data_IF_817848057354
#
_entry.id   IF_817848057354
#
_cell.length_a   1.000
_cell.length_b   1.000
_cell.length_c   1.000
_cell.angle_alpha   90.00
_cell.angle_beta   90.00
_cell.angle_gamma   90.00
#
_symmetry.space_group_name_H-M   'P 1'
#
loop_
_entity.id
_entity.type
_entity.pdbx_description
1 polymer ?
#
# COMPACT_ATOMS: atom_id res chain seq x y z
N UNK A 1 -4.62 28.24 32.34
CA UNK A 1 -4.19 28.19 33.07
C UNK A 1 -4.33 27.06 34.36
N UNK A 2 -3.86 25.45 34.09
CA UNK A 2 -3.82 24.70 34.89
C UNK A 2 -2.66 23.83 34.36
N UNK A 3 -1.95 23.88 35.52
CA UNK A 3 -0.51 23.01 35.52
C UNK A 3 -0.61 21.67 36.40
N UNK A 4 -0.69 20.43 35.58
CA UNK A 4 -0.46 18.99 36.86
C UNK A 4 1.08 18.84 36.66
N UNK A 5 1.80 17.76 37.64
CA UNK A 5 2.92 17.72 37.71
C UNK A 5 3.40 16.70 37.45
N UNK A 6 4.50 16.87 36.61
CA UNK A 6 5.22 15.85 36.11
C UNK A 6 6.07 15.04 37.40
N UNK A 7 5.47 13.37 37.18
CA UNK A 7 6.34 12.75 38.28
C UNK A 7 7.53 11.69 37.26
N UNK A 8 8.64 12.00 37.22
CA UNK A 8 9.42 10.28 36.69
C UNK A 8 9.89 9.65 37.81
N UNK A 9 10.01 8.36 37.67
CA UNK A 9 10.82 7.36 38.24
C UNK A 9 12.28 7.19 37.56
N UNK A 10 12.84 7.22 38.97
CA UNK A 10 14.14 6.88 38.72
C UNK A 10 14.65 5.76 38.36
N UNK A 11 15.70 5.27 37.69
CA UNK A 11 16.15 4.48 37.11
C UNK A 11 17.78 4.43 37.56
N UNK A 12 17.96 3.41 38.93
CA UNK A 12 19.33 2.72 39.55
C UNK A 12 19.26 1.95 39.91
N UNK A 13 19.76 0.70 40.01
CA UNK A 13 20.42 -0.49 40.42
C UNK A 13 18.99 -1.58 39.60
N UNK A 14 20.38 -2.85 39.31
CA UNK A 14 21.23 -3.33 39.85
C UNK A 14 22.13 -4.04 38.29
N UNK A 15 23.00 -4.75 38.37
CA UNK A 15 23.84 -5.29 38.11
C UNK A 15 24.80 -6.26 39.41
N UNK A 16 23.87 -7.04 39.35
CA UNK A 16 24.77 -8.73 39.83
C UNK A 16 25.30 -9.89 39.19
N UNK A 17 26.01 -9.77 38.55
CA UNK A 17 26.91 -10.99 37.96
C UNK A 17 27.07 -12.22 38.64
N UNK A 18 27.01 -13.43 38.84
CA UNK A 18 27.62 -14.63 39.28
C UNK A 18 27.05 -15.78 38.40
N UNK A 19 27.60 -16.59 38.06
CA UNK A 19 28.23 -18.15 38.00
C UNK A 19 27.76 -18.40 36.53
N UNK A 20 29.19 -19.02 35.87
CA UNK A 20 29.45 -20.10 34.73
C UNK A 20 28.72 -21.33 35.42
N UNK A 21 27.81 -21.36 34.21
CA UNK A 21 28.19 -23.27 34.06
C UNK A 21 28.28 -23.56 32.81
N UNK A 22 29.02 -24.54 32.60
CA UNK A 22 29.47 -25.03 31.22
C UNK A 22 28.14 -25.93 31.24
N UNK A 23 27.71 -25.56 29.59
CA UNK A 23 26.32 -26.75 29.04
C UNK A 23 27.25 -27.30 27.74
N UNK A 24 26.80 -28.58 27.52
CA UNK A 24 27.46 -29.25 26.58
C UNK A 24 26.15 -29.11 25.14
N UNK A 25 26.75 -28.99 23.88
CA UNK A 25 26.74 -28.52 22.17
C UNK A 25 25.65 -29.62 21.89
N UNK A 26 24.44 -29.41 21.42
CA UNK A 26 23.54 -30.22 20.81
C UNK A 26 24.38 -30.16 19.54
N UNK A 27 24.05 -31.26 19.30
CA UNK A 27 24.39 -31.61 17.76
C UNK A 27 23.19 -30.78 16.62
N UNK A 28 23.62 -29.76 16.04
CA UNK A 28 22.66 -28.91 15.25
C UNK A 28 22.11 -30.38 14.16
N UNK A 29 20.45 -30.38 14.51
CA UNK A 29 19.52 -31.36 13.20
C UNK A 29 19.62 -30.31 12.29
N UNK A 30 20.23 -30.39 11.03
CA UNK A 30 19.77 -30.08 9.91
C UNK A 30 17.98 -29.53 9.52
N UNK A 31 17.78 -28.52 9.42
CA UNK A 31 15.81 -28.31 9.14
C UNK A 31 15.73 -29.09 7.54
N UNK A 32 15.04 -30.04 8.05
CA UNK A 32 14.55 -31.12 6.70
C UNK A 32 13.86 -29.80 6.31
N UNK A 33 13.53 -29.89 4.67
CA UNK A 33 13.36 -29.10 3.62
C UNK A 33 11.89 -29.54 3.57
N UNK A 34 10.74 -28.50 4.51
CA UNK A 34 9.44 -29.07 4.37
C UNK A 34 8.47 -28.93 2.94
N UNK A 35 8.14 -30.00 2.96
CA UNK A 35 7.48 -30.23 1.26
C UNK A 35 6.17 -29.74 1.61
N UNK A 36 6.05 -28.61 0.66
CA UNK A 36 4.89 -27.60 0.32
C UNK A 36 4.09 -29.05 -0.09
N UNK A 37 2.89 -29.28 0.28
CA UNK A 37 2.10 -29.97 -0.36
C UNK A 37 1.28 -28.86 -1.92
N UNK A 38 1.95 -29.27 -3.18
CA UNK A 38 1.36 -28.97 -4.37
C UNK A 38 -0.01 -29.49 -4.77
N UNK A 39 -1.15 -28.74 -4.06
CA UNK A 39 -2.35 -28.64 -4.76
C UNK A 39 -1.93 -27.57 -5.75
N UNK A 40 -2.70 -28.23 -7.00
CA UNK A 40 -2.63 -27.49 -7.94
C UNK A 40 -3.62 -26.30 -8.47
N UNK A 41 -3.01 -25.25 -7.80
CA UNK A 41 -3.35 -23.35 -7.57
C UNK A 41 -2.61 -22.89 -8.81
N UNK A 42 -3.51 -22.23 -9.51
CA UNK A 42 -2.45 -21.62 -11.23
C UNK A 42 -1.80 -20.95 -9.82
N UNK A 43 -0.76 -20.44 -11.07
CA UNK A 43 0.27 -19.79 -10.37
C UNK A 43 -0.31 -18.31 -9.80
N UNK A 44 0.24 -17.59 -8.79
CA UNK A 44 0.22 -16.21 -8.41
C UNK A 44 0.66 -15.11 -9.63
N UNK A 45 -0.59 -14.59 -9.85
CA UNK A 45 -0.20 -13.74 -11.17
C UNK A 45 -0.52 -12.11 -10.27
N UNK A 46 0.31 -11.50 -10.24
CA UNK A 46 -0.06 -9.77 -9.89
C UNK A 46 -0.75 -8.73 -10.52
N UNK A 47 -1.57 -8.20 -9.30
CA UNK A 47 -2.86 -7.17 -10.48
C UNK A 47 -2.31 -6.37 -11.18
N UNK A 48 -2.96 -6.38 -11.93
CA UNK A 48 -1.97 -5.39 -13.65
C UNK A 48 -2.41 -4.06 -13.27
N UNK A 49 -3.09 -2.83 -12.56
CA UNK A 49 -3.57 -2.19 -11.99
C UNK A 49 -4.17 -2.40 -10.10
N UNK A 50 -3.40 -1.76 -9.48
CA UNK A 50 -3.76 -1.77 -7.73
C UNK A 50 -3.71 -0.02 -7.59
N UNK A 51 -4.51 0.55 -6.38
CA UNK A 51 -4.44 1.70 -6.09
C UNK A 51 -3.81 1.89 -4.79
N UNK A 52 -2.84 2.07 -4.80
CA UNK A 52 -1.58 2.36 -3.22
C UNK A 52 -2.43 2.16 -1.93
N UNK A 53 -2.36 2.21 -0.94
CA UNK A 53 -2.57 2.14 0.67
C UNK A 53 -1.91 3.88 0.54
N UNK A 54 -2.85 4.33 1.18
CA UNK A 54 -2.73 5.96 1.64
C UNK A 54 -3.22 6.43 2.52
N UNK A 55 -2.76 6.58 3.76
CA UNK A 55 -3.46 7.15 4.91
C UNK A 55 -4.10 8.47 5.03
N UNK A 56 -5.55 8.11 5.78
CA UNK A 56 -6.30 9.50 5.61
C UNK A 56 -7.14 9.61 3.82
N UNK A 57 -6.60 8.70 2.94
CA UNK A 57 -7.14 8.87 1.99
C UNK A 57 -7.86 7.33 1.32
N UNK A 58 -7.15 6.24 1.40
CA UNK A 58 -7.80 5.09 0.83
C UNK A 58 -8.54 4.29 1.89
N UNK A 59 -9.15 4.98 2.73
CA UNK A 59 -10.12 4.53 4.19
C UNK A 59 -11.58 3.69 3.14
N UNK A 60 -12.14 3.25 3.98
CA UNK A 60 -13.55 2.40 3.57
C UNK A 60 -14.52 3.13 2.64
N UNK A 61 -14.76 4.77 2.78
CA UNK A 61 -15.26 5.53 2.55
C UNK A 61 -14.99 5.78 1.06
N UNK A 62 -13.72 5.96 0.38
CA UNK A 62 -12.86 5.86 -1.01
C UNK A 62 -12.99 4.66 -1.44
N UNK A 63 -12.58 3.51 -0.82
CA UNK A 63 -12.64 2.37 -1.64
C UNK A 63 -13.71 1.89 -2.12
N UNK A 64 -15.34 2.42 -1.50
CA UNK A 64 -16.80 1.99 -2.14
C UNK A 64 -16.82 3.29 -3.36
N UNK A 65 -16.27 4.48 -3.24
CA UNK A 65 -16.25 4.91 -4.54
C UNK A 65 -15.72 4.31 -5.69
N UNK A 66 -14.32 3.64 -5.43
CA UNK A 66 -13.09 3.25 -6.12
C UNK A 66 -14.18 1.88 -7.19
N UNK A 67 -14.73 0.98 -6.05
CA UNK A 67 -15.56 0.33 -6.81
C UNK A 67 -16.51 0.47 -7.35
N UNK A 68 -16.73 1.65 -7.39
CA UNK A 68 -18.70 2.34 -8.49
C UNK A 68 -17.65 2.06 -9.42
N UNK A 69 -16.56 3.24 -9.72
CA UNK A 69 -16.13 3.34 -10.95
C UNK A 69 -15.52 2.21 -11.19
N UNK A 70 -14.85 1.59 -10.55
CA UNK A 70 -13.79 0.60 -11.69
C UNK A 70 -14.19 -0.66 -10.98
N UNK A 71 -14.65 -2.37 -11.72
CA UNK A 71 -14.94 -3.73 -11.19
C UNK A 71 -13.31 -4.04 -10.91
N UNK A 72 -12.04 -4.01 -11.66
CA UNK A 72 -11.04 -4.63 -11.98
C UNK A 72 -9.90 -4.30 -10.55
N UNK A 73 -9.87 -3.25 -10.60
CA UNK A 73 -8.67 -2.45 -9.67
C UNK A 73 -8.45 -3.03 -8.21
N UNK A 74 -7.40 -3.51 -8.17
CA UNK A 74 -7.16 -3.77 -6.74
C UNK A 74 -7.20 -3.22 -5.80
N UNK A 75 -7.64 -3.18 -4.61
CA UNK A 75 -7.84 -1.67 -3.60
C UNK A 75 -6.87 -2.18 -2.71
N UNK A 76 -6.62 -1.58 -1.47
CA UNK A 76 -5.48 -1.57 -0.09
C UNK A 76 -6.61 -0.85 0.29
N UNK A 77 -6.36 -1.41 1.96
CA UNK A 77 -6.42 -0.67 2.79
C UNK A 77 -5.45 0.33 3.27
N UNK A 78 -5.83 0.98 4.06
CA UNK A 78 -4.67 2.28 4.92
C UNK A 78 -3.88 1.14 5.51
N UNK A 79 -2.73 1.67 5.94
CA UNK A 79 -1.92 0.46 6.99
C UNK A 79 -2.69 0.45 8.28
N UNK A 80 -2.68 -0.29 9.03
CA UNK A 80 -3.19 -0.62 9.71
C UNK A 80 -1.91 -1.38 11.13
N UNK A 81 -1.56 -0.89 12.36
CA UNK A 81 -0.52 -1.48 12.76
C UNK A 81 -0.98 -2.46 13.51
N UNK A 82 -0.18 -3.62 12.95
CA UNK A 82 -0.58 -5.20 13.95
C UNK A 82 -0.77 -4.83 15.68
N UNK A 83 0.03 -3.70 16.20
CA UNK A 83 -0.65 -4.30 17.60
C UNK A 83 -1.64 -3.60 17.77
N UNK A 84 -2.28 -2.41 16.84
CA UNK A 84 -3.43 -2.19 17.42
C UNK A 84 -4.57 -3.22 17.40
N UNK A 85 -4.71 -3.79 15.99
CA UNK A 85 -5.34 -5.39 16.17
C UNK A 85 -5.46 -6.00 17.36
N UNK A 86 -3.68 -6.04 17.83
CA UNK A 86 -3.67 -6.78 18.91
C UNK A 86 -4.54 -6.56 20.27
N UNK A 87 -4.53 -5.11 20.45
CA UNK A 87 -5.03 -4.88 21.40
C UNK A 87 -6.23 -4.63 21.46
N UNK A 88 -6.41 -4.16 20.28
CA UNK A 88 -8.50 -3.67 19.74
C UNK A 88 -9.08 -4.85 19.87
N UNK A 89 -8.72 -6.30 19.69
CA UNK A 89 -9.41 -7.76 19.47
C UNK A 89 -11.30 -7.57 19.75
N UNK A 90 -11.76 -7.07 20.84
CA UNK A 90 -13.55 -6.33 21.08
C UNK A 90 -13.43 -5.61 19.92
N UNK A 91 -13.17 -4.88 19.23
CA UNK A 91 -13.71 -3.95 18.19
C UNK A 91 -13.09 -3.87 16.93
N UNK A 92 -12.78 -4.73 16.37
CA UNK A 92 -11.92 -5.68 14.87
C UNK A 92 -12.78 -5.28 14.14
N UNK A 93 -13.98 -4.70 13.88
CA UNK A 93 -14.59 -4.37 13.32
C UNK A 93 -14.33 -3.11 12.31
N UNK A 94 -14.10 -2.34 13.74
CA UNK A 94 -13.60 -0.73 13.16
C UNK A 94 -12.44 -0.54 12.10
N UNK A 95 -11.57 -1.89 12.22
CA UNK A 95 -10.85 -1.60 11.01
C UNK A 95 -10.47 -2.38 10.22
N UNK A 96 -11.11 -3.72 10.67
CA UNK A 96 -11.05 -4.47 9.40
C UNK A 96 -12.49 -4.70 8.57
N UNK A 97 -13.62 -4.25 9.04
CA UNK A 97 -14.35 -4.74 7.88
C UNK A 97 -15.08 -3.57 7.32
N UNK A 98 -15.31 -4.57 5.95
CA UNK A 98 -15.72 -3.58 4.80
C UNK A 98 -16.68 -4.25 4.01
N UNK A 99 -17.21 -3.44 2.78
CA UNK A 99 -18.47 -4.14 2.25
C UNK A 99 -17.87 -5.28 1.65
N UNK A 100 -18.25 -6.16 0.87
CA UNK A 100 -18.29 -7.56 0.02
C UNK A 100 -17.78 -6.60 -1.38
N UNK A 101 -18.52 -6.07 -1.75
CA UNK A 101 -18.33 -5.13 -2.89
C UNK A 101 -16.84 -4.68 -3.56
N UNK A 102 -16.16 -4.11 -2.45
CA UNK A 102 -14.94 -3.62 -2.28
C UNK A 102 -13.86 -4.88 -3.14
N UNK A 103 -14.26 -6.21 -3.01
CA UNK A 103 -13.14 -6.81 -3.49
C UNK A 103 -13.20 -6.78 -5.10
N UNK A 104 -11.78 -7.22 -5.60
CA UNK A 104 -10.17 -7.63 -4.61
C UNK A 104 -9.88 -6.16 -3.69
N UNK A 105 -9.38 -6.67 -2.28
CA UNK A 105 -9.14 -5.96 -1.70
C UNK A 105 -7.63 -6.88 -0.84
N UNK A 106 -6.76 -5.70 -0.21
CA UNK A 106 -5.64 -6.01 0.21
C UNK A 106 -5.78 -5.34 1.62
N UNK A 107 -5.18 -6.17 2.40
CA UNK A 107 -4.89 -5.90 4.26
C UNK A 107 -3.31 -5.79 4.11
N UNK A 108 -3.32 -4.32 4.53
CA UNK A 108 -2.02 -3.74 4.57
C UNK A 108 -1.77 -3.46 5.96
N UNK A 109 -0.75 -4.52 6.71
CA UNK A 109 -0.69 -4.18 8.31
C UNK A 109 1.12 -3.72 7.94
N UNK A 110 1.12 -2.85 9.20
CA UNK A 110 2.65 -1.94 9.67
C UNK A 110 2.86 -2.53 11.06
N UNK A 111 4.37 -2.95 11.15
CA UNK A 111 5.18 -3.59 12.11
C UNK A 111 6.42 -3.85 12.78
N UNK A 112 6.57 -3.91 14.00
CA UNK A 112 8.25 -4.79 13.44
C UNK A 112 8.20 -5.66 14.33
N UNK A 113 6.77 -6.39 15.08
CA UNK A 113 7.02 -7.69 16.11
C UNK A 113 6.58 -8.46 15.23
N UNK A 114 7.10 -9.26 15.26
CA UNK A 114 7.03 -11.09 14.56
C UNK A 114 5.08 -11.73 15.20
N UNK A 115 5.70 -11.20 16.39
CA UNK A 115 4.32 -12.07 17.13
C UNK A 115 3.08 -11.44 16.61
N UNK A 116 3.15 -10.12 17.07
CA UNK A 116 2.07 -9.05 17.08
C UNK A 116 1.35 -9.19 15.53
N UNK A 117 2.68 -9.42 14.20
CA UNK A 117 2.15 -9.60 12.63
C UNK A 117 1.47 -10.93 13.01
N UNK A 118 1.83 -11.90 13.24
CA UNK A 118 1.45 -13.54 13.27
C UNK A 118 -0.15 -13.31 13.90
N UNK A 119 0.11 -12.76 14.90
CA UNK A 119 -1.66 -12.43 15.48
C UNK A 119 -2.76 -11.67 14.52
N UNK A 120 -2.25 -10.40 14.21
CA UNK A 120 -2.51 -9.80 13.50
C UNK A 120 -3.34 -10.75 12.09
N UNK A 121 -2.50 -11.13 11.16
CA UNK A 121 -2.92 -12.02 10.48
C UNK A 121 -3.86 -12.94 10.95
N UNK A 122 -3.97 -13.56 11.61
CA UNK A 122 -4.73 -14.69 12.54
C UNK A 122 -6.19 -13.71 12.61
N UNK A 123 -6.11 -12.81 13.18
CA UNK A 123 -7.46 -11.87 13.23
C UNK A 123 -7.95 -11.72 11.93
N UNK A 124 -7.37 -11.27 11.19
CA UNK A 124 -7.66 -10.74 9.73
C UNK A 124 -8.13 -11.89 8.96
N UNK A 125 -8.58 -12.91 9.35
CA UNK A 125 -8.37 -14.37 8.57
C UNK A 125 -10.33 -14.30 8.12
N UNK A 126 -11.24 -13.76 9.44
CA UNK A 126 -12.31 -13.87 9.86
C UNK A 126 -13.02 -12.23 8.63
N UNK A 127 -11.95 -11.80 7.98
CA UNK A 127 -12.84 -10.75 7.11
C UNK A 127 -12.65 -10.87 5.21
N UNK A 128 -11.91 -11.98 5.20
CA UNK A 128 -12.11 -12.42 3.77
C UNK A 128 -11.02 -11.28 3.20
N UNK A 129 -10.00 -10.75 3.38
CA UNK A 129 -8.75 -10.04 2.69
C UNK A 129 -8.22 -10.88 1.32
N UNK A 130 -8.55 -10.57 0.14
CA UNK A 130 -7.99 -11.37 -0.77
C UNK A 130 -6.21 -11.39 -0.75
N UNK A 131 -5.53 -10.57 0.03
CA UNK A 131 -4.43 -10.46 -0.11
C UNK A 131 -3.60 -9.72 1.48
N UNK A 132 -2.64 -10.21 1.94
CA UNK A 132 -2.29 -9.42 3.55
C UNK A 132 -0.72 -8.71 3.09
N UNK A 133 -0.40 -7.63 2.65
CA UNK A 133 0.89 -6.94 2.41
C UNK A 133 1.57 -6.61 3.79
N UNK A 134 2.90 -6.36 3.80
CA UNK A 134 3.33 -5.81 4.71
C UNK A 134 4.35 -4.49 4.34
N UNK A 135 3.76 -3.07 5.08
CA UNK A 135 4.64 -1.91 4.36
C UNK A 135 5.98 -2.14 5.19
N UNK A 136 6.81 -2.28 4.17
CA UNK A 136 8.44 -1.50 4.56
C UNK A 136 8.65 -0.46 3.61
N UNK A 137 7.97 0.68 3.25
CA UNK A 137 8.40 1.71 2.62
C UNK A 137 8.15 2.90 3.07
N UNK A 138 6.64 2.78 4.26
CA UNK A 138 6.45 4.46 4.99
C UNK A 138 7.59 5.06 6.08
N UNK A 139 7.87 6.08 5.16
CA UNK A 139 9.00 7.04 5.73
C UNK A 139 8.47 8.06 6.86
N UNK A 140 6.94 7.90 7.48
CA UNK A 140 6.84 8.64 8.20
C UNK A 140 7.59 8.59 9.76
N UNK A 141 7.65 9.86 10.28
CA UNK A 141 8.77 9.96 11.30
C UNK A 141 8.09 8.75 12.52
N UNK A 142 6.60 9.00 12.90
CA UNK A 142 5.74 8.39 13.60
C UNK A 142 5.80 6.40 13.30
N UNK A 143 6.23 6.00 11.92
CA UNK A 143 6.29 4.78 12.01
C UNK A 143 8.06 4.32 11.91
N UNK A 144 8.82 5.07 10.82
CA UNK A 144 9.97 4.46 11.03
C UNK A 144 11.13 5.05 11.74
N UNK A 145 10.36 5.98 12.63
CA UNK A 145 10.95 6.43 13.95
C UNK A 145 11.04 5.84 14.94
N UNK A 146 9.80 6.36 15.65
CA UNK A 146 9.49 5.76 17.27
C UNK A 146 8.72 4.67 16.78
N UNK A 147 7.79 4.21 15.71
CA UNK A 147 7.61 3.11 15.35
C UNK A 147 9.05 2.04 15.15
N UNK A 148 9.87 2.42 14.59
CA UNK A 148 10.85 1.32 14.27
C UNK A 148 9.91 0.26 13.31
N UNK A 149 9.49 1.03 12.23
CA UNK A 149 8.98 -0.24 11.29
C UNK A 149 8.59 1.02 9.80
N UNK A 150 8.05 0.43 8.87
CA UNK A 150 7.38 0.83 7.47
C UNK A 150 8.91 0.53 6.81
N UNK A 151 9.28 1.90 6.10
CA UNK A 151 10.56 2.36 5.93
C UNK A 151 12.11 1.45 6.45
N UNK A 152 12.35 1.67 7.62
CA UNK A 152 13.63 1.18 8.85
C UNK A 152 13.23 -0.55 8.41
N UNK A 153 12.50 -0.65 8.31
CA UNK A 153 12.54 -2.88 8.13
C UNK A 153 13.57 -2.64 7.13
N UNK A 154 13.46 -2.05 5.80
CA UNK A 154 14.88 -2.47 4.51
C UNK A 154 15.78 -2.66 5.18
N UNK A 155 16.60 -1.91 6.32
CA UNK A 155 17.76 -1.79 6.90
C UNK A 155 17.70 -3.27 7.87
N UNK A 156 16.85 -4.19 7.51
CA UNK A 156 16.59 -5.76 8.58
C UNK A 156 15.74 -6.53 7.66
N UNK A 157 15.97 -7.16 6.35
CA UNK A 157 15.17 -7.94 5.95
C UNK A 157 15.64 -8.79 6.42
N UNK A 158 16.51 -9.57 7.12
CA UNK A 158 16.28 -10.98 7.71
C UNK A 158 14.96 -10.85 8.81
N UNK A 159 14.40 -9.78 9.95
CA UNK A 159 13.88 -9.59 10.36
C UNK A 159 11.96 -9.47 9.41
N UNK A 160 12.06 -8.72 7.97
CA UNK A 160 11.07 -8.85 7.31
C UNK A 160 11.07 -10.36 6.77
N UNK A 161 11.88 -11.36 6.54
CA UNK A 161 11.72 -12.59 5.88
C UNK A 161 11.13 -13.36 7.39
N UNK A 162 11.49 -13.32 8.40
CA UNK A 162 11.05 -14.24 9.80
C UNK A 162 9.43 -13.48 10.18
N UNK A 163 9.17 -11.85 9.80
CA UNK A 163 7.85 -11.94 9.80
C UNK A 163 6.68 -12.03 8.61
N UNK A 164 7.09 -12.02 7.47
CA UNK A 164 6.13 -12.68 6.30
C UNK A 164 6.24 -14.12 5.98
N UNK A 165 6.93 -15.18 6.82
CA UNK A 165 6.91 -16.60 7.31
C UNK A 165 5.93 -16.20 8.40
N UNK A 166 5.89 -15.60 9.55
CA UNK A 166 4.62 -15.60 10.32
C UNK A 166 3.80 -15.44 10.30
N UNK A 167 3.69 -14.34 9.17
CA UNK A 167 1.94 -13.88 8.05
C UNK A 167 1.76 -14.90 8.07
N UNK A 168 2.26 -15.45 6.88
CA UNK A 168 2.03 -16.70 5.87
C UNK A 168 1.24 -18.07 6.53
N UNK A 169 2.29 -18.01 7.78
CA UNK A 169 1.92 -19.27 8.18
C UNK A 169 0.46 -19.15 8.95
N UNK A 170 -0.16 -17.77 8.99
CA UNK A 170 -1.39 -17.36 10.33
C UNK A 170 -1.66 -16.96 9.10
N UNK A 171 -1.97 -17.19 7.83
CA UNK A 171 -2.62 -16.79 6.44
C UNK A 171 -3.13 -17.72 5.23
N UNK A 172 -4.23 -17.61 4.96
CA UNK A 172 -4.89 -18.01 3.98
C UNK A 172 -4.91 -17.82 2.43
N UNK A 173 -4.20 -16.43 2.57
CA UNK A 173 -4.01 -16.07 0.92
C UNK A 173 -2.58 -15.44 1.04
N UNK A 174 -2.60 -15.06 -0.19
CA UNK A 174 -1.32 -14.43 -0.67
C UNK A 174 -0.50 -13.51 0.53
N UNK A 175 0.62 -13.47 0.93
CA UNK A 175 1.34 -12.22 1.30
C UNK A 175 2.58 -11.55 0.50
N UNK A 176 2.56 -10.32 0.83
CA UNK A 176 3.38 -9.67 -0.20
C UNK A 176 4.05 -8.60 0.37
N UNK A 177 5.14 -8.20 -0.05
CA UNK A 177 5.66 -7.03 0.70
C UNK A 177 5.50 -5.40 -0.50
N UNK A 178 5.48 -4.35 0.56
CA UNK A 178 5.61 -3.21 -0.23
C UNK A 178 6.70 -2.20 0.16
N UNK A 179 7.94 -1.80 -1.03
CA UNK A 179 9.09 -1.21 -0.11
C UNK A 179 9.16 -0.16 -1.26
N UNK A 180 10.40 0.36 -0.94
CA UNK A 180 11.12 1.18 -1.83
C UNK A 180 12.72 0.41 -1.81
N UNK A 181 12.92 1.83 -2.98
CA UNK A 181 14.45 1.18 -3.60
C UNK A 181 15.41 0.80 -3.00
N UNK A 182 15.42 2.07 -1.49
CA UNK A 182 16.97 2.37 -0.62
C UNK A 182 16.09 3.22 0.55
N UNK A 183 16.80 3.40 1.19
CA UNK A 183 16.63 3.86 2.55
C UNK A 183 18.60 5.31 2.66
N UNK A 184 17.94 6.12 2.82
CA UNK A 184 19.34 7.19 2.98
C UNK A 184 20.48 6.70 2.44
N UNK A 185 21.47 6.62 2.47
CA UNK A 185 22.53 6.15 1.97
C UNK A 185 22.60 4.64 1.55
N UNK A 186 21.76 3.83 1.97
CA UNK A 186 21.77 2.44 1.81
C UNK A 186 20.61 2.28 0.69
N UNK A 187 21.21 2.70 -0.93
CA UNK A 187 20.36 3.27 -1.53
C UNK A 187 21.03 2.36 -3.39
N UNK A 188 21.72 1.63 -3.09
CA UNK A 188 22.56 1.17 -3.81
C UNK A 188 21.85 0.00 -4.61
N UNK A 189 21.63 -0.84 -5.70
CA UNK A 189 20.99 -2.12 -6.65
C UNK A 189 20.60 -2.78 -6.02
N UNK A 190 22.63 -3.51 -5.40
CA UNK A 190 22.94 -4.33 -4.80
C UNK A 190 22.37 -4.74 -3.00
N UNK A 191 22.23 -3.64 -2.76
CA UNK A 191 21.60 -3.39 -1.32
C UNK A 191 19.99 -3.55 -1.43
N UNK A 192 19.52 -3.05 -2.19
CA UNK A 192 18.09 -3.63 -2.72
C UNK A 192 17.62 -4.52 -3.25
N UNK A 193 18.47 -6.01 -4.14
CA UNK A 193 18.91 -7.22 -4.00
C UNK A 193 18.96 -7.71 -3.19
N UNK A 194 19.94 -7.64 -2.08
CA UNK A 194 20.04 -8.65 -0.93
C UNK A 194 19.14 -7.99 -0.30
N UNK A 195 17.82 -6.89 -0.32
CA UNK A 195 16.52 -6.57 0.56
C UNK A 195 15.61 -7.86 0.08
N UNK A 196 15.48 -7.95 -1.55
CA UNK A 196 14.67 -9.06 -2.08
C UNK A 196 14.98 -10.32 -2.04
N UNK A 197 16.27 -10.51 -2.06
CA UNK A 197 16.96 -12.05 -2.17
C UNK A 197 16.69 -12.66 -0.79
N UNK A 198 16.93 -11.74 0.47
CA UNK A 198 16.86 -12.58 1.97
C UNK A 198 15.37 -12.55 2.23
N UNK A 199 14.82 -11.63 1.72
CA UNK A 199 13.31 -12.14 2.03
C UNK A 199 12.29 -13.12 1.40
N UNK A 200 12.43 -13.16 0.35
CA UNK A 200 12.23 -13.98 -0.60
C UNK A 200 12.68 -15.64 -0.39
N UNK A 201 13.89 -15.68 0.31
CA UNK A 201 14.65 -16.71 0.73
C UNK A 201 14.06 -17.51 2.18
N UNK A 202 13.94 -16.40 3.09
CA UNK A 202 13.27 -16.39 4.00
C UNK A 202 11.96 -17.20 4.13
N UNK A 203 10.97 -16.56 3.44
CA UNK A 203 9.52 -16.76 3.65
C UNK A 203 8.93 -17.03 2.36
N UNK A 204 7.84 -17.47 2.21
CA UNK A 204 6.95 -17.77 0.99
C UNK A 204 6.39 -16.74 -0.07
N UNK A 205 7.32 -15.05 0.38
CA UNK A 205 6.94 -14.44 -0.10
C UNK A 205 7.61 -14.25 -1.58
N UNK A 206 6.70 -13.94 -2.78
CA UNK A 206 6.66 -14.09 -4.44
C UNK A 206 6.47 -12.89 -5.01
N UNK A 207 5.86 -11.54 -4.35
CA UNK A 207 5.24 -10.48 -4.84
C UNK A 207 6.21 -9.45 -3.69
N UNK A 208 6.45 -8.30 -5.09
CA UNK A 208 6.83 -7.42 -3.79
C UNK A 208 6.23 -6.22 -4.97
N UNK A 209 5.83 -5.12 -4.22
CA UNK A 209 5.30 -3.74 -4.62
C UNK A 209 6.63 -2.89 -4.39
N UNK A 210 7.20 -2.17 -5.48
CA UNK A 210 8.33 -1.59 -5.28
C UNK A 210 7.79 0.12 -5.52
N UNK A 211 8.25 0.65 -4.85
CA UNK A 211 8.67 2.06 -5.00
C UNK A 211 9.53 2.95 -5.36
N UNK A 212 9.57 3.34 -6.87
CA UNK A 212 10.85 3.82 -7.28
C UNK A 212 11.56 4.62 -6.86
N UNK A 213 11.15 5.23 -5.90
CA UNK A 213 11.99 5.99 -4.85
C UNK A 213 12.73 5.71 -3.79
N UNK A 214 14.06 6.08 -3.67
CA UNK A 214 14.13 5.98 -1.84
C UNK A 214 13.67 6.58 -0.90
N UNK A 215 13.78 6.38 0.08
CA UNK A 215 13.09 7.04 1.18
C UNK A 215 14.32 7.89 1.75
N UNK A 216 14.14 9.79 2.30
CA UNK A 216 14.90 10.16 3.40
C UNK A 216 14.14 10.04 4.56
N UNK A 217 14.92 9.47 5.61
CA UNK A 217 14.16 9.65 7.06
C UNK A 217 14.55 10.93 7.62
N UNK A 218 15.62 11.72 7.21
CA UNK A 218 16.05 13.08 8.18
C UNK A 218 15.40 14.47 7.39
N UNK A 219 14.87 15.22 8.32
CA UNK A 219 14.16 16.56 7.37
C UNK A 219 13.38 16.95 6.45
N UNK A 220 12.55 15.72 6.15
CA UNK A 220 11.55 15.86 5.22
C UNK A 220 10.55 14.99 5.22
N UNK A 221 9.42 15.77 4.66
CA UNK A 221 8.10 14.97 5.01
C UNK A 221 7.98 14.22 4.06
N UNK A 222 6.74 13.23 4.68
CA UNK A 222 6.53 11.97 3.79
C UNK A 222 6.20 12.41 2.01
N UNK A 223 5.16 13.45 2.59
CA UNK A 223 5.05 14.04 1.10
C UNK A 223 6.33 14.63 0.14
N UNK A 224 6.95 15.11 0.87
CA UNK A 224 8.19 15.35 -0.10
C UNK A 224 9.43 14.18 -0.32
N UNK A 225 9.02 13.58 0.50
CA UNK A 225 9.86 11.60 0.05
C UNK A 225 8.74 11.30 -1.22
N UNK A 226 7.89 11.60 -1.87
CA UNK A 226 7.47 11.07 -3.04
C UNK A 226 7.72 12.07 -3.92
N UNK A 227 8.67 13.23 -3.95
CA UNK A 227 9.28 14.00 -5.25
C UNK A 227 10.76 14.24 -4.97
N UNK A 228 11.10 14.60 -3.91
CA UNK A 228 12.60 14.91 -3.81
C UNK A 228 13.40 13.80 -3.91
N UNK A 229 13.05 13.06 -4.10
CA UNK A 229 14.36 11.70 -4.01
C UNK A 229 13.59 11.46 -5.70
N UNK A 230 14.79 11.23 -6.90
CA UNK A 230 14.33 10.91 -8.23
C UNK A 230 13.94 9.69 -7.92
N UNK A 231 12.97 9.54 -9.12
CA UNK A 231 12.68 7.77 -9.50
C UNK A 231 13.61 7.31 -10.49
N UNK A 232 13.87 5.83 -10.07
CA UNK A 232 14.82 5.11 -10.50
C UNK A 232 14.02 4.00 -10.67
N UNK A 233 13.42 3.57 -12.12
CA UNK A 233 12.61 3.26 -13.14
C UNK A 233 13.46 1.44 -13.22
N UNK A 234 14.80 1.81 -14.20
CA UNK A 234 15.81 0.69 -13.84
C UNK A 234 16.03 0.08 -12.99
N UNK A 235 16.27 0.27 -11.75
CA UNK A 235 15.98 -0.72 -10.77
C UNK A 235 15.33 -1.59 -10.50
N UNK A 236 13.65 -1.24 -10.93
CA UNK A 236 12.69 -2.26 -11.05
C UNK A 236 12.47 -3.17 -12.42
N UNK A 237 13.17 -2.49 -13.51
CA UNK A 237 13.21 -3.93 -14.57
C UNK A 237 14.03 -4.19 -14.34
N UNK A 238 15.36 -3.94 -13.71
CA UNK A 238 16.57 -4.81 -13.28
C UNK A 238 16.13 -5.97 -12.07
N UNK A 239 15.11 -5.51 -11.64
CA UNK A 239 14.79 -6.63 -10.38
C UNK A 239 14.02 -7.85 -11.28
N UNK A 240 13.22 -7.62 -12.09
CA UNK A 240 12.38 -8.28 -12.98
C UNK A 240 13.46 -8.69 -14.16
N UNK A 241 14.56 -8.56 -14.45
CA UNK A 241 15.46 -9.31 -14.89
C UNK A 241 16.26 -10.48 -13.63
N UNK A 242 16.79 -10.00 -12.96
CA UNK A 242 17.20 -10.61 -12.14
C UNK A 242 17.08 -12.06 -11.35
N UNK A 243 15.23 -11.40 -10.79
CA UNK A 243 14.86 -12.49 -10.14
C UNK A 243 13.58 -13.04 -11.21
N UNK A 244 13.49 -13.72 -11.50
CA UNK A 244 12.46 -14.36 -12.74
C UNK A 244 11.58 -15.22 -12.46
N UNK A 245 11.99 -15.94 -11.33
CA UNK A 245 11.11 -16.62 -10.43
C UNK A 245 10.02 -15.51 -9.12
N UNK A 246 10.33 -14.22 -9.32
CA UNK A 246 9.70 -13.36 -8.52
C UNK A 246 8.66 -12.92 -9.40
N UNK A 247 7.66 -11.93 -8.75
CA UNK A 247 6.95 -10.93 -9.25
C UNK A 247 7.21 -9.44 -8.63
N UNK A 248 6.93 -8.36 -9.62
CA UNK A 248 7.06 -7.21 -9.20
C UNK A 248 5.94 -6.71 -9.74
N UNK A 249 5.37 -5.53 -8.63
CA UNK A 249 4.22 -4.48 -9.53
C UNK A 249 5.42 -3.39 -9.04
N UNK A 250 5.26 -1.98 -10.23
CA UNK A 250 5.24 -0.91 -10.25
C UNK A 250 5.34 0.30 -9.26
N UNK A 251 5.84 0.81 -8.96
CA UNK A 251 4.89 2.33 -7.95
C UNK A 251 5.70 3.64 -8.06
N UNK A 252 5.19 4.50 -8.09
CA UNK A 252 5.67 5.96 -7.95
C UNK A 252 5.71 6.60 -9.44
N UNK A 253 5.58 7.95 -9.28
CA UNK A 253 5.35 9.12 -10.76
C UNK A 253 4.49 7.91 -11.20
N UNK A 254 3.54 7.63 -11.64
CA UNK A 254 2.42 7.30 -12.55
C UNK A 254 1.62 8.02 -11.88
N UNK A 255 0.68 8.58 -12.94
CA UNK A 255 0.20 9.76 -13.07
C UNK A 255 -1.06 9.85 -14.33
N UNK A 256 -0.76 8.75 -14.73
CA UNK A 256 -2.03 8.46 -15.84
C UNK A 256 -2.02 7.00 -16.42
N UNK A 257 -3.16 6.58 -17.11
CA UNK A 257 -3.65 5.46 -17.40
C UNK A 257 -2.29 4.58 -18.61
N UNK A 258 -2.60 5.78 -19.55
CA UNK A 258 -1.34 5.96 -20.32
C UNK A 258 0.33 5.51 -19.93
N UNK A 259 0.87 6.13 -18.86
CA UNK A 259 1.78 5.61 -17.79
C UNK A 259 1.46 4.25 -17.27
N UNK A 260 0.57 3.85 -16.97
CA UNK A 260 0.40 2.29 -16.47
C UNK A 260 0.73 1.31 -17.76
N UNK A 261 -0.26 1.67 -18.90
CA UNK A 261 0.02 0.69 -19.99
C UNK A 261 1.24 1.25 -20.66
N UNK A 262 2.18 1.75 -20.66
CA UNK A 262 3.62 2.25 -21.08
C UNK A 262 4.68 1.53 -19.95
N UNK A 263 4.36 1.09 -18.56
CA UNK A 263 4.88 0.16 -17.93
C UNK A 263 4.93 -1.09 -18.15
N UNK A 264 3.52 -1.12 -18.58
CA UNK A 264 3.07 -2.71 -18.93
C UNK A 264 4.02 -3.29 -19.92
N UNK A 265 3.88 -2.47 -21.08
CA UNK A 265 4.22 -2.73 -22.00
C UNK A 265 5.77 -2.97 -22.35
N UNK A 266 6.76 -2.00 -21.30
CA UNK A 266 8.12 -2.61 -21.27
C UNK A 266 8.09 -3.95 -20.20
N UNK A 267 7.09 -4.51 -19.97
CA UNK A 267 7.37 -5.45 -19.13
C UNK A 267 7.32 -5.72 -17.84
N UNK A 268 6.13 -4.66 -17.14
CA UNK A 268 5.94 -4.40 -15.92
C UNK A 268 4.85 -6.17 -15.34
N UNK A 269 5.35 -6.61 -14.11
CA UNK A 269 3.76 -7.48 -13.94
C UNK A 269 2.90 -6.86 -13.47
N UNK A 270 2.97 -5.86 -12.80
CA UNK A 270 1.30 -4.61 -12.64
C UNK A 270 2.26 -3.22 -12.25
N UNK A 271 1.01 -2.61 -11.99
CA UNK A 271 1.01 -1.06 -11.79
C UNK A 271 0.94 -0.96 -10.61
N UNK A 272 0.76 -0.12 -9.18
CA UNK A 272 0.31 0.56 -8.61
C UNK A 272 0.02 2.22 -8.43
N UNK A 273 -1.25 2.54 -8.78
CA UNK A 273 -0.93 4.21 -8.39
C UNK A 273 -1.49 4.48 -7.26
N UNK A 274 -0.82 6.16 -7.10
CA UNK A 274 -1.21 6.09 -5.59
C UNK A 274 -2.43 7.39 -5.99
N UNK A 275 -1.91 9.14 -5.48
CA UNK A 275 -2.05 10.38 -5.66
C UNK A 275 -2.91 10.58 -6.89
N UNK A 276 -2.74 10.11 -8.17
CA UNK A 276 -3.46 10.12 -9.16
C UNK A 276 -4.91 9.30 -9.10
N UNK A 277 -4.71 8.59 -8.23
CA UNK A 277 -6.17 7.80 -8.36
C UNK A 277 -7.19 8.56 -7.19
N UNK A 278 -6.33 9.21 -6.48
CA UNK A 278 -7.20 9.96 -5.46
C UNK A 278 -7.90 11.49 -5.81
N UNK A 279 -6.62 12.19 -6.35
CA UNK A 279 -6.56 13.13 -6.79
C UNK A 279 -7.72 13.70 -8.11
N UNK A 280 -7.35 12.14 -9.07
CA UNK A 280 -8.33 12.38 -10.00
C UNK A 280 -9.32 10.98 -10.54
N UNK A 281 -9.89 10.56 -9.49
CA UNK A 281 -10.48 9.58 -9.87
C UNK A 281 -11.57 8.68 -11.16
N UNK A 282 -11.71 9.99 -11.57
CA UNK A 282 -12.59 9.55 -12.92
C UNK A 282 -11.89 9.28 -13.67
N UNK A 283 -10.90 9.88 -14.33
CA UNK A 283 -10.30 9.74 -15.40
C UNK A 283 -9.17 8.40 -14.85
N UNK A 284 -8.32 8.30 -13.99
CA UNK A 284 -7.70 7.37 -13.24
C UNK A 284 -8.55 5.98 -13.18
N UNK A 285 -9.56 5.86 -12.36
CA UNK A 285 -10.03 4.74 -12.18
C UNK A 285 -11.24 4.08 -12.91
N UNK A 286 -12.10 4.89 -14.01
CA UNK A 286 -12.83 5.01 -15.18
C UNK A 286 -12.62 4.04 -16.20
N UNK A 287 -10.93 4.34 -16.11
CA UNK A 287 -10.45 4.01 -17.62
C UNK A 287 -9.90 2.68 -17.36
N UNK A 288 -9.73 1.91 -16.40
CA UNK A 288 -8.83 0.89 -15.71
C UNK A 288 -9.60 -0.44 -16.66
N UNK A 289 -10.72 -0.36 -16.08
CA UNK A 289 -11.32 -1.98 -16.77
C UNK A 289 -11.34 -1.57 -18.18
N UNK A 290 -11.47 -0.48 -19.08
CA UNK A 290 -11.08 -0.47 -20.66
C UNK A 290 -9.73 -0.78 -21.13
N UNK A 291 -8.91 0.26 -20.81
CA UNK A 291 -7.86 0.24 -21.14
C UNK A 291 -6.37 -0.23 -20.24
N UNK A 292 -6.89 -0.92 -19.32
CA UNK A 292 -6.06 -1.83 -19.10
C UNK A 292 -6.41 -3.57 -18.77
N UNK A 293 -7.37 -3.85 -18.54
CA UNK A 293 -8.35 -4.78 -18.59
C UNK A 293 -8.75 -5.35 -19.23
N UNK A 294 -9.06 -4.60 -20.64
CA UNK A 294 -9.54 -4.92 -21.99
C UNK A 294 -11.06 -5.05 -21.95
N UNK A 295 -11.43 -4.95 -20.82
CA UNK A 295 -13.00 -5.21 -20.55
C UNK A 295 -13.95 -4.02 -20.83
N UNK A 296 -15.37 -4.43 -21.43
CA UNK A 296 -16.24 -2.89 -21.47
C UNK A 296 -16.16 -2.15 -20.39
N UNK A 297 -16.19 -0.78 -20.94
CA UNK A 297 -16.56 0.11 -19.43
C UNK A 297 -18.13 -0.11 -18.82
N UNK A 298 -18.27 0.26 -17.88
CA UNK A 298 -19.56 0.03 -16.69
C UNK A 298 -20.33 1.09 -17.55
N UNK A 299 -19.67 2.17 -18.59
CA UNK A 299 -21.09 3.34 -19.24
C UNK A 299 -21.90 4.61 -18.38
N UNK A 300 -21.31 4.03 -16.90
CA UNK A 300 -21.72 4.94 -15.72
C UNK A 300 -21.55 6.18 -15.55
N UNK A 301 -22.30 7.12 -15.70
CA UNK A 301 -22.03 8.75 -15.60
C UNK A 301 -21.56 9.19 -13.97
N UNK A 302 -21.12 10.34 -14.11
CA UNK A 302 -20.54 10.55 -12.85
C UNK A 302 -22.25 10.82 -11.92
N UNK A 303 -23.25 11.11 -12.25
CA UNK A 303 -24.53 11.10 -11.68
C UNK A 303 -24.68 10.00 -11.44
N UNK A 304 -24.98 8.97 -12.01
CA UNK A 304 -25.42 7.21 -11.59
C UNK A 304 -24.21 6.98 -10.86
N UNK A 305 -22.82 7.35 -10.68
CA UNK A 305 -21.73 7.23 -9.50
C UNK A 305 -22.09 7.71 -8.26
N UNK A 306 -22.16 8.84 -8.44
CA UNK A 306 -22.39 9.67 -7.26
C UNK A 306 -24.21 9.38 -6.51
N UNK A 307 -25.36 9.43 -7.21
CA UNK A 307 -26.03 8.42 -6.61
C UNK A 307 -25.83 6.95 -6.40
N UNK A 308 -25.47 6.19 -6.89
CA UNK A 308 -25.08 5.00 -6.45
C UNK A 308 -24.20 5.15 -5.12
N UNK A 309 -23.16 5.94 -4.95
CA UNK A 309 -22.29 6.10 -3.57
C UNK A 309 -23.03 6.83 -2.36
N UNK A 310 -23.93 7.87 -2.82
CA UNK A 310 -25.21 8.51 -1.85
C UNK A 310 -26.19 7.26 -1.33
N UNK A 311 -26.24 6.23 -1.80
CA UNK A 311 -27.15 5.16 -1.31
C UNK A 311 -26.53 4.59 0.21
N UNK A 312 -25.30 4.48 -0.34
CA UNK A 312 -24.28 3.59 0.27
C UNK A 312 -24.11 4.75 1.90
N UNK A 313 -23.64 5.72 1.42
CA UNK A 313 -22.56 7.46 2.46
C UNK A 313 -24.09 7.61 3.46
N UNK A 314 -25.32 7.77 2.74
CA UNK A 314 -26.43 7.87 3.88
C UNK A 314 -26.57 6.90 4.31
N UNK A 315 -26.78 5.56 4.53
CA UNK A 315 -26.93 4.15 4.82
C UNK A 315 -25.62 4.10 6.12
N UNK A 316 -24.45 4.34 5.87
CA UNK A 316 -23.63 4.30 7.35
C UNK A 316 -23.67 5.57 8.16
N UNK A 317 -23.99 6.46 7.69
CA UNK A 317 -23.68 8.20 8.41
C UNK A 317 -24.01 8.00 10.05
N UNK A 318 -23.04 7.65 10.78
CA UNK A 318 -23.60 8.19 11.78
C UNK A 318 -23.71 6.61 12.67
N UNK A 319 -23.27 5.68 12.16
CA UNK A 319 -23.44 4.20 12.22
C UNK A 319 -22.41 3.72 13.15
N UNK A 320 -20.97 4.45 13.03
CA UNK A 320 -19.83 4.04 14.30
C UNK A 320 -20.08 4.35 15.41
N UNK A 321 -21.26 5.28 15.91
CA UNK A 321 -21.06 5.86 17.29
C UNK A 321 -20.68 7.51 17.12
N UNK A 322 -20.45 7.49 18.44
CA UNK A 322 -20.37 9.60 18.64
C UNK A 322 -20.61 10.53 17.07
N UNK A 323 -21.82 9.78 16.77
CA UNK A 323 -21.87 10.93 15.54
C UNK A 323 -20.79 10.20 13.87
N UNK A 324 -20.13 9.72 13.92
CA UNK A 324 -18.75 8.75 12.92
C UNK A 324 -19.48 7.98 12.25
N UNK A 325 -19.38 7.76 10.83
CA UNK A 325 -19.14 8.73 9.91
C UNK A 325 -20.05 10.21 9.61
N UNK A 326 -19.07 11.19 9.89
CA UNK A 326 -20.30 12.30 9.30
C UNK A 326 -20.04 12.47 8.03
N UNK A 327 -21.35 13.68 7.65
CA UNK A 327 -21.20 13.85 6.23
C UNK A 327 -19.81 14.39 5.74
N UNK A 328 -18.94 14.84 6.52
CA UNK A 328 -17.70 15.70 5.69
C UNK A 328 -17.02 14.18 5.87
N UNK A 329 -16.76 13.27 6.70
CA UNK A 329 -15.98 12.29 5.85
C UNK A 329 -16.12 11.10 5.08
N UNK A 330 -18.05 11.05 4.98
CA UNK A 330 -18.52 10.73 3.82
C UNK A 330 -17.95 11.16 2.31
N UNK A 331 -18.17 12.55 2.30
CA UNK A 331 -18.00 13.57 0.98
C UNK A 331 -16.56 13.90 0.87
N UNK A 332 -15.82 13.22 1.51
CA UNK A 332 -14.25 13.50 1.11
C UNK A 332 -13.61 12.98 0.32
N UNK A 333 -14.27 11.90 -0.02
CA UNK A 333 -13.55 11.08 -1.24
C UNK A 333 -14.02 11.78 -3.01
N UNK A 334 -15.22 12.44 -2.73
CA UNK A 334 -16.45 12.74 -3.47
C UNK A 334 -15.61 13.93 -3.97
N UNK A 335 -14.87 14.47 -3.31
CA UNK A 335 -14.52 16.30 -3.61
C UNK A 335 -13.72 16.49 -4.84
N UNK A 336 -13.00 15.12 -5.63
CA UNK A 336 -12.01 15.02 -6.68
C UNK A 336 -12.68 14.71 -8.03
N UNK A 337 -14.05 14.37 -8.32
CA UNK A 337 -14.56 13.27 -8.89
C UNK A 337 -14.57 14.39 -10.06
N UNK A 338 -14.62 15.58 -10.05
CA UNK A 338 -14.62 17.01 -10.67
C UNK A 338 -13.19 17.55 -11.32
N UNK A 339 -12.57 16.73 -10.85
CA UNK A 339 -10.86 17.11 -11.23
C UNK A 339 -10.66 17.36 -12.93
N UNK A 340 -10.09 19.24 -13.15
CA UNK A 340 -10.40 19.43 -14.23
C UNK A 340 -11.63 19.64 -15.01
N UNK A 341 -12.77 19.45 -14.74
CA UNK A 341 -14.08 19.98 -14.70
C UNK A 341 -14.15 21.09 -14.62
N UNK A 342 -15.43 21.92 -15.47
CA UNK A 342 -16.14 23.20 -15.50
C UNK A 342 -17.14 23.05 -14.07
N UNK A 343 -16.88 24.22 -13.50
CA UNK A 343 -17.73 24.09 -12.51
C UNK A 343 -16.86 23.32 -10.73
N UNK A 344 -15.94 22.78 -11.32
CA UNK A 344 -15.31 22.08 -9.75
C UNK A 344 -14.31 23.19 -8.66
N UNK A 345 -14.29 24.09 -9.19
CA UNK A 345 -13.99 24.79 -8.18
C UNK A 345 -15.15 25.49 -6.91
N UNK A 346 -15.95 26.04 -7.80
CA UNK A 346 -17.63 26.11 -7.31
C UNK A 346 -18.27 25.34 -6.77
N UNK A 347 -18.26 24.02 -7.02
CA UNK A 347 -18.64 22.40 -6.24
C UNK A 347 -17.67 22.44 -4.84
N UNK A 348 -16.46 22.50 -4.83
CA UNK A 348 -15.79 22.37 -3.99
C UNK A 348 -16.24 23.77 -2.74
N UNK A 349 -16.27 24.69 -2.92
CA UNK A 349 -16.69 26.29 -2.44
C UNK A 349 -18.02 25.76 -1.72
N UNK A 350 -19.41 25.36 -2.49
CA UNK A 350 -20.44 24.65 -2.24
C UNK A 350 -21.16 24.03 -1.29
N UNK A 351 -19.62 22.89 -1.29
CA UNK A 351 -19.74 21.61 -0.46
C UNK A 351 -18.96 21.84 0.96
N UNK A 352 -18.10 23.17 0.57
CA UNK A 352 -17.42 23.10 2.37
C UNK A 352 -18.43 24.13 3.18
N UNK A 353 -19.08 24.71 2.33
CA UNK A 353 -20.31 25.60 2.44
C UNK A 353 -21.23 24.78 3.06
N UNK A 354 -21.94 23.69 2.69
CA UNK A 354 -23.26 22.45 2.78
C UNK A 354 -22.97 21.64 4.16
N UNK A 355 -21.33 21.70 4.55
CA UNK A 355 -20.91 20.84 5.55
C UNK A 355 -21.32 21.35 6.98
N UNK A 356 -22.05 22.88 7.18
CA UNK A 356 -22.64 22.98 8.42
C UNK A 356 -24.07 23.11 8.38
N UNK A 357 -24.79 22.69 7.01
CA UNK A 357 -26.32 22.95 6.98
C UNK A 357 -26.93 21.42 6.75
N UNK A 358 -26.21 20.93 6.08
CA UNK A 358 -26.77 19.83 5.16
C UNK A 358 -26.48 18.50 6.37
N UNK A 359 -27.41 17.69 6.81
CA UNK A 359 -27.47 16.24 7.32
C UNK A 359 -26.90 14.98 6.62
N UNK A 360 -27.53 14.97 5.67
CA UNK A 360 -27.76 14.08 4.59
C UNK A 360 -26.50 14.22 3.76
N UNK A 361 -25.93 12.75 2.91
CA UNK A 361 -24.87 13.44 1.57
C UNK A 361 -25.69 13.86 0.84
N UNK A 362 -27.20 12.92 0.71
CA UNK A 362 -28.19 13.41 -0.28
C UNK A 362 -28.53 14.78 -0.13
N UNK A 363 -28.44 15.49 0.81
CA UNK A 363 -29.03 17.16 0.67
C UNK A 363 -28.00 17.65 0.56
N UNK A 364 -26.93 17.52 0.87
CA UNK A 364 -25.73 18.17 -0.09
C UNK A 364 -25.30 18.45 -1.53
N UNK A 365 -25.13 16.38 -1.81
CA UNK A 365 -24.92 16.88 -3.01
C UNK A 365 -26.37 17.61 -3.93
N UNK A 366 -27.86 17.50 -3.55
CA UNK A 366 -28.34 18.96 -4.07
C UNK A 366 -28.05 19.94 -4.05
N UNK A 367 -27.42 20.26 -2.88
CA UNK A 367 -26.95 22.00 -2.98
C UNK A 367 -25.92 22.38 -3.85
N UNK A 368 -24.84 21.09 -3.67
CA UNK A 368 -23.53 21.37 -4.20
C UNK A 368 -23.63 21.28 -5.89
N UNK A 369 -24.15 20.12 -6.60
CA UNK A 369 -24.15 19.54 -7.56
C UNK A 369 -24.57 20.53 -8.79
N UNK A 370 -25.62 21.95 -8.34
CA UNK A 370 -25.96 23.28 -8.87
C UNK A 370 -24.84 23.73 -9.33
N UNK A 371 -23.80 23.13 -9.04
CA UNK A 371 -22.31 24.22 -10.13
C UNK A 371 -21.63 23.41 -10.91
N UNK A 372 -22.22 22.46 -11.26
CA UNK A 372 -21.65 21.50 -12.30
C UNK A 372 -22.51 21.36 -13.27
N UNK A 373 -22.23 21.47 -14.83
CA UNK A 373 -23.33 21.43 -15.72
C UNK A 373 -23.68 19.75 -15.65
N UNK A 374 -25.05 19.57 -16.43
CA UNK A 374 -25.52 18.81 -16.66
C UNK A 374 -24.52 17.68 -17.79
N UNK A 375 -24.06 18.12 -19.16
CA UNK A 375 -23.39 18.00 -19.71
C UNK A 375 -21.79 16.89 -19.35
N UNK A 376 -21.17 17.44 -17.73
CA UNK A 376 -20.38 17.10 -17.36
C UNK A 376 -20.95 15.66 -16.78
N UNK A 377 -22.10 15.78 -15.56
CA UNK A 377 -22.68 15.12 -14.58
C UNK A 377 -23.09 13.93 -15.86
N UNK A 378 -23.83 14.10 -16.85
CA UNK A 378 -23.98 12.92 -17.40
C UNK A 378 -23.47 12.31 -18.39
N UNK A 379 -21.84 12.77 -18.81
CA UNK A 379 -21.23 12.20 -19.61
C UNK A 379 -20.79 11.32 -19.18
N UNK A 380 -20.67 9.70 -20.11
CA UNK A 380 -19.52 8.62 -19.57
C UNK A 380 -18.35 8.82 -19.28
N UNK A 381 -17.39 8.15 -19.19
CA UNK A 381 -16.21 8.10 -18.90
C UNK A 381 -15.75 8.08 -20.78
N UNK A 382 -14.92 8.87 -20.87
CA UNK A 382 -14.02 8.86 -22.60
C UNK A 382 -12.71 9.09 -22.09
N UNK A 383 -11.59 8.59 -23.25
CA UNK A 383 -10.22 8.70 -23.03
C UNK A 383 -10.13 10.52 -23.55
N UNK A 384 -9.80 10.76 -22.57
CA UNK A 384 -9.15 12.32 -23.10
C UNK A 384 -7.86 12.08 -23.55
N UNK A 385 -7.82 13.26 -25.17
CA UNK A 385 -7.25 13.36 -25.85
C UNK A 385 -5.90 12.86 -25.39
N UNK A 386 -4.91 12.03 -25.56
CA UNK A 386 -2.90 11.81 -25.06
C UNK A 386 -2.74 13.14 -25.02
N UNK A 387 -2.66 14.24 -24.16
CA UNK A 387 -1.18 14.77 -24.22
C UNK A 387 -0.12 14.07 -24.20
N UNK A 388 0.77 14.06 -25.45
CA UNK A 388 1.89 13.85 -25.65
C UNK A 388 2.96 14.12 -24.44
N UNK A 389 2.52 13.16 -23.72
CA UNK A 389 3.38 13.08 -22.30
C UNK A 389 4.58 12.00 -22.92
N UNK A 390 5.97 12.76 -22.65
CA UNK A 390 6.77 11.52 -23.41
C UNK A 390 6.77 10.36 -22.33
N UNK A 391 7.12 9.00 -23.64
CA UNK A 391 7.05 7.64 -22.52
C UNK A 391 8.15 7.52 -21.62
N UNK A 392 8.15 8.01 -20.53
CA UNK A 392 9.40 8.06 -19.13
C UNK A 392 9.76 6.61 -19.00
N UNK A 393 9.51 5.53 -20.00
CA UNK A 393 9.95 4.08 -19.49
C UNK A 393 10.44 3.43 -20.86
N UNK A 394 10.41 4.47 -22.27
CA UNK A 394 11.02 4.25 -23.89
C UNK A 394 12.08 3.45 -23.30
N UNK A 395 13.31 4.16 -22.57
CA UNK A 395 14.89 3.89 -22.59
C UNK A 395 14.95 3.30 -21.65
N UNK A 396 14.10 2.65 -20.58
CA UNK A 396 14.63 2.05 -19.13
C UNK A 396 15.41 0.63 -19.48
N UNK A 397 15.36 -0.01 -20.42
CA UNK A 397 16.19 -1.03 -20.78
C UNK A 397 17.57 -1.19 -20.75
N UNK A 398 18.16 0.73 -21.38
CA UNK A 398 18.58 0.65 -22.02
C UNK A 398 20.11 1.36 -20.68
N UNK A 399 19.65 1.57 -19.37
CA UNK A 399 20.15 1.88 -18.45
C UNK A 399 20.19 1.22 -17.29
N UNK A 400 19.77 0.03 -17.44
CA UNK A 400 19.44 -0.94 -16.35
C UNK A 400 21.16 -0.97 -15.52
N UNK A 401 20.86 -0.88 -14.02
CA UNK A 401 22.54 -1.21 -13.24
C UNK A 401 22.71 -2.81 -13.76
N UNK A 402 24.27 -3.27 -13.50
CA UNK A 402 24.81 -4.64 -13.94
C UNK A 402 24.51 -5.73 -13.23
N UNK A 403 23.97 -6.94 -13.84
CA UNK A 403 22.89 -7.83 -12.96
C UNK A 403 23.81 -8.42 -11.79
N UNK A 404 22.64 -8.71 -10.85
CA UNK A 404 22.90 -9.27 -9.46
C UNK A 404 23.69 -10.42 -9.47
N UNK A 405 24.89 -10.65 -8.74
CA UNK A 405 25.22 -11.53 -8.35
C UNK A 405 25.29 -12.51 -6.86
N UNK A 406 24.20 -12.83 -6.89
CA UNK A 406 23.95 -13.57 -5.40
C UNK A 406 25.40 -14.73 -4.98
N UNK A 407 25.61 -15.57 -6.16
CA UNK A 407 26.79 -16.47 -5.71
C UNK A 407 28.38 -15.80 -4.97
N UNK A 408 28.00 -14.93 -5.56
CA UNK A 408 29.69 -14.70 -4.96
C UNK A 408 29.45 -13.86 -4.07
N UNK A 409 28.81 -13.09 -4.07
CA UNK A 409 28.48 -12.30 -2.14
C UNK A 409 28.12 -13.59 -1.04
N UNK A 410 27.28 -14.75 -1.21
CA UNK A 410 27.13 -15.35 0.35
C UNK A 410 28.70 -16.15 0.12
N UNK A 411 29.90 -16.23 -0.40
CA UNK A 411 31.27 -16.48 -0.28
C UNK A 411 32.09 -15.51 0.01
N UNK A 412 31.05 -14.74 0.16
CA UNK A 412 32.36 -13.47 1.15
C UNK A 412 31.83 -13.23 2.51
N UNK A 413 30.60 -13.50 2.45
CA UNK A 413 30.02 -12.88 3.74
C UNK A 413 30.44 -14.29 4.71
N UNK A 414 30.42 -15.33 4.24
CA UNK A 414 30.95 -16.44 4.65
C UNK A 414 32.12 -16.69 4.82
N UNK A 415 32.90 -16.20 4.39
CA UNK A 415 34.56 -16.00 4.11
C UNK A 415 34.78 -14.68 5.64
N UNK A 416 33.56 -13.63 5.84
CA UNK A 416 34.46 -12.58 6.61
C UNK A 416 33.60 -13.12 8.18
N UNK A 417 32.50 -13.82 7.66
CA UNK A 417 32.41 -14.29 9.11
C UNK A 417 33.04 -15.32 9.91
N UNK A 418 33.90 -16.37 9.26
CA UNK A 418 35.06 -17.06 9.49
C UNK A 418 36.14 -16.30 10.09
N UNK A 419 36.56 -15.32 9.44
CA UNK A 419 37.71 -13.98 10.35
C UNK A 419 37.12 -13.44 11.39
N UNK A 420 35.99 -13.32 11.96
CA UNK A 420 35.78 -12.48 13.20
C UNK A 420 35.74 -13.42 13.81
#
# INVERSE_FOLDING_TARGET
>A
MWCLPTVRPNVSEMFKCSSLRRFHSPVLKQPTAARFSTTSSSPYLPPLFSVAPMMEWTDNHYRTLARIITKHAWLYTEMIAAQTLVHQQTNLDRFLAFPPQQHPIVLQLGGSNVESLAKAAKLSHAYGYDEINLNCGCPSPKVAGHGCFGVSLMLNPKLVGEAMSAIADNANVPVTVKCRIGVDDHDSYDELCDFVYKVSTLSPTRHFIVHSRKALLGGISPADNRRIPPLKYEYYYALVRDFPDLKFTINGGITSVSKVNAALKEGAHGVMVGRAAYNNPWQTLGLVDTAVYGVPSSGLTRRQVLEQYQVYADSVLGTQGNGRPNVRDLVKPLLNIFHSENGNSLWKRRADAAFKECKTVGSLLEESLKAIPDSVLDSPISESPESGEDDVFADVHNVLPPPYKAVERVMYVLSWEQRA
#
